data_IF_971162550517
#
_entry.id   IF_971162550517
#
_cell.length_a   1.000
_cell.length_b   1.000
_cell.length_c   1.000
_cell.angle_alpha   90.00
_cell.angle_beta   90.00
_cell.angle_gamma   90.00
#
_symmetry.space_group_name_H-M   'P 1'
#
loop_
_entity.id
_entity.type
_entity.pdbx_description
1 polymer ?
#
# COMPACT_ATOMS: atom_id res chain seq x y z
N UNK A 1 10.30 26.99 -10.83
CA UNK A 1 11.18 27.06 -9.90
C UNK A 1 11.61 25.33 -9.85
N UNK A 2 13.06 25.34 -9.06
CA UNK A 2 13.07 23.98 -8.96
C UNK A 2 12.84 23.76 -7.51
N UNK A 3 12.27 22.53 -7.37
CA UNK A 3 11.75 21.98 -6.27
C UNK A 3 12.59 20.84 -6.04
N UNK A 4 13.63 20.95 -4.55
CA UNK A 4 14.44 19.82 -3.68
C UNK A 4 13.10 19.50 -2.40
N UNK A 5 12.94 17.87 -2.85
CA UNK A 5 12.53 17.86 -1.27
C UNK A 5 13.08 16.27 -0.72
N UNK A 6 13.18 16.17 0.16
CA UNK A 6 13.39 14.74 1.05
C UNK A 6 12.56 13.76 0.34
N UNK A 7 13.19 12.92 0.29
CA UNK A 7 12.43 11.29 0.05
C UNK A 7 12.29 10.15 0.98
N UNK A 8 11.98 10.15 2.35
CA UNK A 8 12.34 9.24 2.96
C UNK A 8 11.79 7.62 2.93
N UNK A 9 10.44 7.75 2.20
CA UNK A 9 10.31 6.66 1.33
C UNK A 9 11.30 5.97 0.44
N UNK A 10 12.13 6.77 -0.29
CA UNK A 10 13.08 6.30 -1.05
C UNK A 10 12.41 5.50 -2.39
N UNK A 11 11.03 6.03 -2.89
CA UNK A 11 10.88 5.46 -4.15
C UNK A 11 10.12 6.81 -4.82
N UNK A 12 10.09 6.78 -5.88
CA UNK A 12 9.63 7.43 -6.76
C UNK A 12 9.13 6.91 -8.34
N UNK A 13 8.20 7.50 -8.99
CA UNK A 13 7.51 7.30 -10.02
C UNK A 13 7.71 8.10 -11.06
N UNK A 14 6.56 8.57 -11.82
CA UNK A 14 6.24 9.82 -12.25
C UNK A 14 5.10 10.55 -11.81
N UNK A 15 4.54 11.64 -12.98
CA UNK A 15 3.00 12.20 -12.50
C UNK A 15 2.42 11.59 -11.43
N UNK A 16 1.42 12.29 -9.89
CA UNK A 16 2.05 13.65 -10.01
C UNK A 16 3.23 14.01 -9.17
N UNK A 17 2.83 15.15 -8.66
CA UNK A 17 4.78 15.19 -7.38
C UNK A 17 4.50 14.40 -6.63
N UNK A 18 5.78 14.56 -5.62
CA UNK A 18 5.65 13.70 -4.73
C UNK A 18 4.78 13.95 -3.40
N UNK A 19 4.22 15.12 -2.98
CA UNK A 19 3.64 15.29 -2.08
C UNK A 19 1.91 14.66 -2.11
N UNK A 20 1.84 15.07 -3.38
CA UNK A 20 0.38 13.86 -3.82
C UNK A 20 0.44 12.48 -3.86
N UNK A 21 1.94 12.01 -4.02
CA UNK A 21 1.88 10.51 -3.82
C UNK A 21 2.14 10.11 -2.41
N UNK A 22 2.28 10.98 -1.49
CA UNK A 22 2.31 10.76 0.01
C UNK A 22 0.87 11.08 0.72
N UNK A 23 -0.47 11.57 -0.23
CA UNK A 23 -1.35 11.94 0.34
C UNK A 23 -1.85 10.83 -0.25
N UNK A 24 -1.96 10.14 -1.48
CA UNK A 24 -2.52 9.19 -2.04
C UNK A 24 -2.51 8.15 -1.49
N UNK A 25 -1.10 7.27 -0.55
CA UNK A 25 -1.06 6.79 0.16
C UNK A 25 -1.65 6.30 1.36
N UNK A 26 -2.49 7.82 1.95
CA UNK A 26 -4.00 7.63 3.10
C UNK A 26 -5.14 7.06 2.97
N UNK A 27 -4.91 6.64 1.82
CA UNK A 27 -5.98 5.48 1.09
C UNK A 27 -5.96 4.02 1.33
N UNK A 28 -3.83 4.08 1.74
CA UNK A 28 -4.15 2.66 1.52
C UNK A 28 -3.64 2.01 3.16
N UNK A 29 -4.12 2.84 3.92
CA UNK A 29 -3.22 3.01 5.74
C UNK A 29 -3.80 1.46 6.68
N UNK A 30 -4.91 1.08 6.07
CA UNK A 30 -5.22 -0.16 6.20
C UNK A 30 -4.83 -1.46 5.65
N UNK A 31 -4.09 -1.73 4.96
CA UNK A 31 -3.15 -3.10 3.91
C UNK A 31 -1.90 -3.01 5.13
N UNK A 32 -2.29 -4.66 5.33
CA UNK A 32 -1.28 -5.49 5.85
C UNK A 32 -0.45 -6.54 5.35
N UNK A 33 0.25 -6.73 5.00
CA UNK A 33 1.49 -7.63 5.04
C UNK A 33 0.92 -8.87 6.01
N UNK A 34 0.22 -8.76 6.35
CA UNK A 34 -0.10 -9.98 7.53
C UNK A 34 -1.92 -10.64 7.00
N UNK A 35 -1.92 -11.79 6.95
CA UNK A 35 -3.10 -12.81 6.62
C UNK A 35 -4.02 -11.82 7.41
N UNK A 36 -5.41 -11.54 6.40
CA UNK A 36 -6.54 -11.43 7.76
C UNK A 36 -6.95 -12.13 8.74
N UNK A 37 -7.96 -11.70 9.71
CA UNK A 37 -8.21 -12.24 10.85
C UNK A 37 -9.49 -13.02 10.24
N UNK A 38 -10.16 -13.82 11.14
CA UNK A 38 -11.42 -13.95 10.86
C UNK A 38 -12.53 -12.98 11.48
N UNK A 39 -13.81 -12.97 11.15
CA UNK A 39 -14.83 -11.53 11.56
C UNK A 39 -16.16 -12.43 11.44
N UNK A 40 -16.55 -11.53 12.34
CA UNK A 40 -18.34 -12.67 12.83
C UNK A 40 -19.22 -11.06 12.24
N UNK A 41 -19.88 -12.14 11.08
CA UNK A 41 -20.68 -11.43 10.42
C UNK A 41 -22.24 -11.78 10.99
N UNK A 42 -23.18 -10.71 11.88
CA UNK A 42 -24.33 -11.11 12.31
C UNK A 42 -24.72 -12.59 12.62
N UNK A 43 -23.53 -13.11 13.63
CA UNK A 43 -23.55 -14.19 14.21
C UNK A 43 -22.55 -15.45 13.15
N UNK A 44 -22.03 -15.12 11.93
CA UNK A 44 -21.40 -16.26 11.33
C UNK A 44 -20.18 -15.78 11.16
N UNK A 45 -19.28 -16.64 11.66
CA UNK A 45 -18.13 -16.51 11.06
C UNK A 45 -17.35 -16.48 10.10
N UNK A 46 -16.86 -15.46 9.32
CA UNK A 46 -16.17 -15.96 8.27
C UNK A 46 -14.91 -15.84 8.33
N UNK A 47 -14.27 -16.30 7.51
CA UNK A 47 -12.94 -16.64 7.83
C UNK A 47 -12.24 -16.33 6.03
N UNK A 48 -11.05 -16.11 5.98
CA UNK A 48 -10.15 -15.43 5.06
C UNK A 48 -9.96 -16.86 4.12
N UNK A 49 -10.00 -16.40 2.81
CA UNK A 49 -9.69 -17.34 1.97
C UNK A 49 -8.25 -17.57 1.40
N UNK A 50 -7.03 -16.95 2.15
CA UNK A 50 -6.11 -17.37 1.90
C UNK A 50 -5.31 -16.12 2.66
N UNK A 51 -3.89 -16.47 2.78
CA UNK A 51 -2.94 -15.67 3.63
C UNK A 51 -2.82 -14.35 2.63
N UNK A 52 -3.25 -13.88 1.21
CA UNK A 52 -3.34 -12.60 0.27
C UNK A 52 -4.23 -11.50 0.91
N UNK A 53 -5.33 -12.17 2.21
CA UNK A 53 -6.42 -10.72 2.37
C UNK A 53 -6.07 -9.89 2.98
N UNK A 54 -4.89 -9.82 4.04
CA UNK A 54 -4.35 -8.32 4.21
C UNK A 54 -4.06 -7.42 3.06
N UNK A 55 -3.51 -7.96 2.22
CA UNK A 55 -3.39 -6.70 0.82
C UNK A 55 -4.44 -6.50 -0.30
N UNK A 56 -5.57 -7.02 0.52
CA UNK A 56 -7.00 -6.59 -0.46
C UNK A 56 -7.09 -4.94 -0.38
N UNK A 57 -7.12 -4.57 -1.76
CA UNK A 57 -7.09 -2.62 -1.71
C UNK A 57 -5.23 -2.34 -2.00
N UNK A 58 -3.89 -3.49 -2.47
CA UNK A 58 -3.24 -2.94 -3.22
C UNK A 58 -3.87 -2.27 -4.58
N UNK A 59 -3.29 -1.91 -5.31
CA UNK A 59 -3.94 -1.18 -6.94
C UNK A 59 -2.56 -2.19 -7.82
N UNK A 60 -3.72 -2.50 -8.90
CA UNK A 60 -2.75 -3.52 -9.51
C UNK A 60 -2.51 -2.73 -10.74
N UNK A 61 -2.75 -1.73 -10.93
CA UNK A 61 -2.42 -1.06 -12.62
C UNK A 61 -1.09 -0.53 -12.55
N UNK A 62 -0.64 0.15 -14.03
CA UNK A 62 0.49 0.12 -14.41
C UNK A 62 0.89 1.77 -14.32
N UNK A 63 -0.22 2.53 -13.93
CA UNK A 63 -0.53 3.93 -13.79
C UNK A 63 0.82 4.44 -12.67
N UNK A 64 1.16 5.30 -13.01
CA UNK A 64 2.29 6.14 -12.09
C UNK A 64 2.03 5.57 -10.45
N UNK A 65 0.35 6.43 -9.89
CA UNK A 65 0.18 6.84 -8.85
C UNK A 65 0.02 5.22 -8.25
N UNK A 66 -0.36 4.11 -9.14
CA UNK A 66 -0.74 2.66 -8.68
C UNK A 66 0.83 2.11 -8.49
N UNK A 67 1.71 2.49 -9.20
CA UNK A 67 3.14 1.76 -9.29
C UNK A 67 3.56 2.26 -7.88
N UNK A 68 3.66 3.44 -7.55
CA UNK A 68 3.91 4.41 -6.36
C UNK A 68 3.45 3.75 -4.84
N UNK A 69 2.08 3.04 -4.97
CA UNK A 69 1.66 2.79 -3.69
C UNK A 69 2.56 1.17 -3.64
N UNK A 70 2.56 0.44 -4.18
CA UNK A 70 2.45 -0.75 -4.43
C UNK A 70 4.20 -1.11 -4.18
N UNK A 71 4.99 0.32 -4.72
CA UNK A 71 6.59 -0.29 -4.46
C UNK A 71 6.98 0.32 -3.35
N UNK A 72 6.18 1.21 -2.76
CA UNK A 72 6.28 2.03 -1.44
C UNK A 72 5.95 0.58 -0.15
N UNK A 73 5.01 0.09 -0.91
CA UNK A 73 3.84 -1.00 0.44
C UNK A 73 5.18 -2.13 0.59
N UNK A 74 5.90 -2.83 -0.68
CA UNK A 74 6.51 -3.69 -1.12
C UNK A 74 8.07 -3.93 0.13
N UNK A 75 8.56 -1.82 -0.51
CA UNK A 75 9.75 -1.46 0.25
C UNK A 75 9.57 -1.66 1.87
N UNK A 76 8.72 -1.23 2.29
CA UNK A 76 8.05 -1.30 3.90
C UNK A 76 7.93 -2.52 3.87
N UNK A 77 8.13 -3.84 3.81
CA UNK A 77 7.62 -5.22 4.14
C UNK A 77 8.58 -6.14 3.76
N UNK A 78 9.46 -5.75 2.94
CA UNK A 78 10.71 -6.51 2.20
C UNK A 78 11.62 -7.12 3.25
N UNK A 79 11.29 -8.69 4.04
CA UNK A 79 12.56 -8.64 4.93
C UNK A 79 14.14 -8.16 4.94
N UNK A 80 14.43 -6.87 6.26
CA UNK A 80 16.01 -6.39 6.44
C UNK A 80 16.26 -7.73 6.93
N UNK A 81 17.28 -8.37 5.79
CA UNK A 81 18.21 -9.01 5.81
C UNK A 81 19.30 -8.65 7.12
#
# INVERSE_FOLDING_TARGET
EVVIKDNPIGVLTNHPDLNWHYSNLRQYINISPYPATANLLEGVTIEPLGNEAGTFGLPGGFTSTERFVRMAFMKANIAQN
#
